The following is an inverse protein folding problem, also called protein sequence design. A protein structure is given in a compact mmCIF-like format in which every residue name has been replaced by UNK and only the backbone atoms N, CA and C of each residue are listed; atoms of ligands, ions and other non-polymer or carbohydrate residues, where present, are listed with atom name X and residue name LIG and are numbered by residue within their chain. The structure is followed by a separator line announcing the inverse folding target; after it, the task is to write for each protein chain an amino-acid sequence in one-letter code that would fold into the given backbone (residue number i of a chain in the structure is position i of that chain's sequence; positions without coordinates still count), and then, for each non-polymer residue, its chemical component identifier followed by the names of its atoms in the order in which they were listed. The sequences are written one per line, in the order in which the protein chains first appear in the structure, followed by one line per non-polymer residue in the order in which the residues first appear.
data_IF_941786246593
#
_entry.id   IF_941786246593
#
_cell.length_a   1.000
_cell.length_b   1.000
_cell.length_c   1.000
_cell.angle_alpha   90.00
_cell.angle_beta   90.00
_cell.angle_gamma   90.00
#
_symmetry.space_group_name_H-M   'P 1'
#
loop_
_entity.id
_entity.type
_entity.pdbx_description
1 polymer ?
#
# COMPACT_ATOMS: atom_id res chain seq x y z
N UNK A 1 -16.14 -14.53 -11.93
CA UNK A 1 -17.00 -14.27 -10.71
C UNK A 1 -15.15 -13.38 -11.10
N UNK A 2 -15.04 -12.14 -10.72
CA UNK A 2 -14.06 -11.34 -10.60
C UNK A 2 -13.79 -11.24 -9.15
N UNK A 3 -12.14 -11.74 -8.72
CA UNK A 3 -11.81 -12.08 -7.54
C UNK A 3 -10.58 -10.92 -7.22
N UNK A 4 -11.32 -10.60 -5.82
CA UNK A 4 -10.65 -9.11 -5.27
C UNK A 4 -9.52 -10.13 -4.11
N UNK A 5 -8.60 -9.15 -3.46
CA UNK A 5 -7.46 -9.48 -2.87
C UNK A 5 -7.90 -8.63 -1.49
N UNK A 6 -9.09 -8.83 -0.49
CA UNK A 6 -8.69 -8.37 0.56
C UNK A 6 -8.48 -8.71 2.01
N UNK A 7 -7.47 -7.52 2.59
CA UNK A 7 -6.71 -8.24 3.70
C UNK A 7 -6.71 -6.80 4.83
N UNK A 8 -7.30 -7.73 5.69
CA UNK A 8 -8.03 -6.67 7.20
C UNK A 8 -6.30 -6.57 8.18
N UNK A 9 -6.36 -5.77 8.68
CA UNK A 9 -5.04 -5.49 9.63
C UNK A 9 -6.01 -4.08 10.63
N UNK A 10 -5.35 -4.41 11.81
CA UNK A 10 -5.34 -3.38 12.92
C UNK A 10 -4.02 -3.30 13.18
N UNK A 11 -3.83 -1.67 13.21
CA UNK A 11 -2.43 -1.36 13.57
C UNK A 11 -2.63 -0.54 15.12
N UNK A 12 -1.42 -0.72 16.17
CA UNK A 12 -1.38 0.05 16.76
C UNK A 12 -0.92 1.69 17.12
N UNK A 13 -1.70 2.32 16.22
CA UNK A 13 -1.54 4.03 16.18
C UNK A 13 -2.84 4.73 15.65
N UNK A 14 -2.77 5.70 16.29
CA UNK A 14 -3.79 6.91 15.37
C UNK A 14 -4.12 6.50 14.18
N UNK A 15 -5.20 7.27 13.24
CA UNK A 15 -5.48 7.28 11.94
C UNK A 15 -4.77 7.81 10.71
N UNK A 16 -4.08 9.31 11.63
CA UNK A 16 -3.15 9.91 10.80
C UNK A 16 -2.00 9.56 10.94
N UNK A 17 -1.22 8.58 11.69
CA UNK A 17 -0.33 7.82 11.48
C UNK A 17 -0.26 6.75 10.44
N UNK A 18 -1.45 5.73 10.50
CA UNK A 18 -1.72 5.01 9.88
C UNK A 18 -1.66 5.10 8.14
N UNK A 19 -2.47 6.85 7.91
CA UNK A 19 -2.44 6.88 6.71
C UNK A 19 -0.71 7.73 5.98
N UNK A 20 0.04 8.25 6.80
CA UNK A 20 0.93 8.76 6.81
C UNK A 20 2.15 7.20 6.30
N UNK A 21 1.87 6.33 6.89
CA UNK A 21 2.57 5.18 6.33
C UNK A 21 2.24 4.66 4.99
N UNK A 22 1.52 5.04 4.42
CA UNK A 22 1.08 4.64 2.63
C UNK A 22 1.14 6.07 2.16
N UNK A 23 1.73 7.16 2.57
CA UNK A 23 1.68 8.35 1.96
C UNK A 23 3.13 9.07 2.17
N UNK A 24 3.88 9.31 3.50
CA UNK A 24 4.75 9.72 3.60
C UNK A 24 6.12 8.68 2.84
N UNK A 25 6.79 9.37 1.89
CA UNK A 25 8.05 8.81 1.03
C UNK A 25 9.07 7.80 2.33
N UNK A 26 9.42 8.70 3.64
CA UNK A 26 10.11 7.79 4.71
C UNK A 26 9.65 6.60 5.05
N UNK A 27 8.22 6.73 5.31
CA UNK A 27 7.31 5.74 6.05
C UNK A 27 6.90 4.48 4.92
N UNK A 28 6.71 4.60 3.39
CA UNK A 28 6.53 3.66 2.94
C UNK A 28 7.90 2.77 2.30
N UNK A 29 9.23 3.64 2.56
CA UNK A 29 10.35 2.81 2.37
C UNK A 29 10.64 2.15 3.64
N UNK A 30 10.11 2.26 5.06
CA UNK A 30 10.29 1.13 5.90
C UNK A 30 9.78 -0.20 6.11
N UNK A 31 8.57 -0.35 5.15
CA UNK A 31 7.45 -1.39 4.76
C UNK A 31 7.49 -1.78 3.72
N UNK A 32 7.21 -1.11 2.59
CA UNK A 32 7.01 -1.46 1.15
C UNK A 32 7.84 -1.62 0.41
N UNK A 33 8.67 -0.32 0.30
CA UNK A 33 9.65 -0.53 -1.27
C UNK A 33 10.81 0.21 -0.38
N UNK A 34 11.84 0.27 -1.22
CA UNK A 34 13.25 0.68 -1.44
C UNK A 34 13.15 2.30 -1.47
N UNK A 35 12.64 2.78 -2.40
CA UNK A 35 12.31 3.99 -2.72
C UNK A 35 10.93 4.40 -2.91
N UNK A 36 10.36 5.78 -3.13
CA UNK A 36 9.06 6.61 -3.23
C UNK A 36 9.17 7.62 -4.13
N UNK A 37 8.54 7.99 -5.24
CA UNK A 37 7.74 9.47 -5.44
C UNK A 37 6.07 9.48 -5.33
N UNK A 38 5.81 9.73 -4.45
CA UNK A 38 4.72 9.93 -3.72
C UNK A 38 3.96 11.80 -3.84
N UNK A 39 2.94 12.18 -4.86
CA UNK A 39 2.79 13.14 -5.19
C UNK A 39 1.03 12.73 -4.58
N UNK A 40 0.70 13.52 -2.67
CA UNK A 40 -0.61 13.26 -2.32
C UNK A 40 -1.82 14.49 -3.35
N UNK A 41 -2.08 14.12 -4.02
CA UNK A 41 -2.92 14.81 -4.66
C UNK A 41 -3.87 13.98 -5.42
N UNK A 42 -4.90 13.93 -5.89
CA UNK A 42 -5.49 13.11 -7.28
C UNK A 42 -5.04 13.70 -8.40
N UNK A 43 -4.81 12.28 -9.19
CA UNK A 43 -3.67 12.20 -10.65
C UNK A 43 -2.38 12.40 -10.49
N UNK A 44 -1.95 12.44 -9.10
CA UNK A 44 -0.65 12.68 -8.43
C UNK A 44 0.20 11.29 -8.52
N UNK A 45 1.21 11.59 -8.69
CA UNK A 45 2.48 10.54 -8.55
C UNK A 45 2.42 9.46 -7.64
N UNK A 46 2.21 8.12 -7.61
CA UNK A 46 1.95 6.77 -6.49
C UNK A 46 3.12 6.11 -7.25
N UNK A 47 4.24 6.09 -7.04
CA UNK A 47 5.51 5.47 -7.87
C UNK A 47 6.56 4.94 -6.90
N UNK A 48 6.40 3.53 -6.37
CA UNK A 48 7.32 2.60 -5.46
C UNK A 48 8.29 1.97 -6.06
N UNK A 49 9.45 1.71 -6.13
CA UNK A 49 10.68 1.08 -6.63
C UNK A 49 11.40 0.20 -5.40
N UNK A 50 11.56 -1.15 -6.14
CA UNK A 50 12.60 -2.57 -4.95
C UNK A 50 13.73 -1.79 -6.14
N UNK A 51 14.10 -1.74 -6.87
CA UNK A 51 15.44 -1.57 -7.50
C UNK A 51 16.14 -0.44 -7.94
N UNK A 52 16.74 -0.05 -7.30
CA UNK A 52 17.61 1.69 -7.35
C UNK A 52 18.31 1.43 -8.63
N UNK A 53 19.08 0.63 -9.18
CA UNK A 53 19.17 -0.07 -10.71
C UNK A 53 18.63 -0.18 -11.81
N UNK A 54 17.50 -0.46 -11.50
CA UNK A 54 16.75 -0.88 -12.79
C UNK A 54 15.09 -0.07 -12.12
N UNK A 55 14.86 1.34 -12.07
CA UNK A 55 13.63 1.83 -11.73
C UNK A 55 12.60 1.40 -12.53
N UNK A 56 12.51 1.26 -13.81
CA UNK A 56 11.76 1.24 -14.87
C UNK A 56 11.07 -0.21 -14.66
N UNK A 57 11.85 -1.49 -14.39
CA UNK A 57 11.58 -2.62 -14.72
C UNK A 57 10.92 -3.25 -13.20
N UNK A 58 11.38 -3.36 -12.21
CA UNK A 58 10.63 -3.54 -10.51
C UNK A 58 10.24 -2.31 -10.36
N UNK A 59 8.85 -2.01 -10.64
CA UNK A 59 9.04 -0.48 -9.88
C UNK A 59 7.41 -0.42 -10.18
N UNK A 60 6.38 0.40 -9.75
CA UNK A 60 4.93 1.31 -9.84
C UNK A 60 5.08 2.22 -10.79
N UNK A 61 6.34 2.55 -11.96
CA UNK A 61 6.13 4.01 -12.58
C UNK A 61 5.27 4.06 -13.33
N UNK A 62 4.45 5.53 -13.67
CA UNK A 62 3.25 5.54 -14.22
C UNK A 62 1.98 5.60 -13.58
N UNK A 63 1.99 4.93 -12.32
CA UNK A 63 0.97 4.66 -11.37
C UNK A 63 0.77 5.94 -10.79
N UNK A 64 -0.61 6.24 -10.60
CA UNK A 64 -1.54 7.84 -10.34
C UNK A 64 -2.34 7.55 -9.10
N UNK A 65 -2.07 8.18 -8.24
CA UNK A 65 -3.70 8.26 -7.33
C UNK A 65 -5.06 8.52 -7.77
N UNK A 66 -5.78 7.79 -7.47
CA UNK A 66 -7.20 7.62 -8.19
C UNK A 66 -8.55 8.04 -7.12
N UNK A 67 -8.03 7.81 -5.65
CA UNK A 67 -9.22 8.42 -4.95
C UNK A 67 -8.54 8.76 -3.59
N UNK A 68 -8.97 9.48 -3.17
CA UNK A 68 -8.23 10.50 -2.04
C UNK A 68 -9.20 11.42 -1.39
N UNK A 69 -8.86 11.01 -0.01
CA UNK A 69 -9.80 11.85 0.95
C UNK A 69 -8.38 11.08 2.55
N UNK A 70 -8.20 12.73 2.62
CA UNK A 70 -7.31 12.39 4.02
C UNK A 70 -7.90 11.64 5.09
N UNK A 71 -7.19 10.81 5.74
CA UNK A 71 -6.92 9.86 6.48
C UNK A 71 -8.22 9.23 6.71
N UNK A 72 -8.67 8.92 5.52
CA UNK A 72 -9.94 8.19 5.07
C UNK A 72 -9.80 7.15 4.31
N UNK A 73 -9.00 7.37 3.07
CA UNK A 73 -9.44 6.78 1.91
C UNK A 73 -7.95 6.94 1.09
N UNK A 74 -7.40 5.57 0.64
CA UNK A 74 -6.22 6.23 -0.34
C UNK A 74 -6.29 5.00 -1.39
N UNK A 75 -6.31 5.51 -3.06
CA UNK A 75 -6.62 4.41 -3.95
C UNK A 75 -5.31 5.32 -5.24
N UNK A 76 -5.11 4.11 -5.54
CA UNK A 76 -3.68 4.25 -6.62
C UNK A 76 -3.50 2.88 -7.39
N UNK A 77 -3.32 3.05 -8.45
CA UNK A 77 -3.23 2.30 -9.73
C UNK A 77 -1.74 1.40 -9.14
N UNK A 78 -1.77 0.21 -9.85
CA UNK A 78 -0.77 -0.72 -9.45
C UNK A 78 -0.02 -1.54 -10.90
N UNK A 79 0.95 -2.19 -10.85
CA UNK A 79 1.33 -2.94 -11.50
C UNK A 79 2.59 -4.10 -11.10
N UNK A 80 2.57 -4.93 -11.95
CA UNK A 80 3.79 -5.61 -11.17
C UNK A 80 5.00 -6.18 -11.26
N UNK A 81 5.58 -7.09 -10.47
CA UNK A 81 6.84 -7.06 -10.46
C UNK A 81 7.78 -7.53 -11.85
N UNK A 82 9.14 -7.91 -11.81
CA UNK A 82 9.40 -8.48 -13.64
C UNK A 82 8.75 -9.76 -13.42
N UNK A 83 8.58 -10.54 -13.09
CA UNK A 83 7.74 -12.05 -13.35
C UNK A 83 6.52 -11.18 -14.06
N UNK A 84 5.75 -10.98 -13.61
CA UNK A 84 3.95 -10.36 -14.14
C UNK A 84 4.07 -9.05 -14.44
N UNK A 85 5.81 -8.57 -15.03
CA UNK A 85 5.31 -7.35 -15.64
C UNK A 85 4.00 -7.21 -17.20
N UNK A 86 4.56 -8.25 -17.75
CA UNK A 86 4.20 -8.26 -19.31
C UNK A 86 2.61 -9.02 -19.12
N UNK A 87 1.86 -9.64 -17.89
CA UNK A 87 0.35 -9.72 -17.85
C UNK A 87 -0.23 -8.28 -17.56
N UNK A 88 1.04 -7.96 -16.03
CA UNK A 88 -0.24 -6.99 -15.66
C UNK A 88 0.07 -5.36 -15.93
N UNK A 89 1.35 -5.03 -16.98
CA UNK A 89 1.57 -3.63 -16.90
C UNK A 89 0.86 -3.25 -18.61
N UNK A 90 0.45 -4.55 -19.05
CA UNK A 90 0.21 -4.35 -20.80
C UNK A 90 -1.69 -3.62 -20.65
N UNK A 91 -2.60 -4.04 -19.69
CA UNK A 91 -3.53 -4.16 -19.22
C UNK A 91 -3.98 -2.56 -19.15
N UNK A 92 -5.24 -2.36 -19.44
CA UNK A 92 -6.19 -1.07 -19.64
C UNK A 92 -7.47 -1.25 -18.92
N UNK A 93 -7.75 -0.76 -18.21
CA UNK A 93 -7.21 -0.26 -17.17
C UNK A 93 -6.32 -1.34 -16.11
N UNK A 94 -5.32 -0.56 -15.51
CA UNK A 94 -4.30 -1.16 -14.51
C UNK A 94 -4.98 -1.72 -12.99
N UNK A 95 -4.73 -2.76 -12.24
CA UNK A 95 -5.15 -2.97 -11.10
C UNK A 95 -4.83 -1.94 -10.33
N UNK A 96 -6.10 -2.01 -9.13
CA UNK A 96 -5.64 -0.83 -8.45
C UNK A 96 -5.94 -1.33 -7.05
N UNK A 97 -5.03 -0.61 -5.94
CA UNK A 97 -5.27 -0.99 -4.83
C UNK A 97 -5.79 0.42 -4.03
N UNK A 98 -6.68 0.13 -3.41
CA UNK A 98 -7.64 0.83 -2.30
C UNK A 98 -7.53 0.36 -0.95
N UNK A 99 -7.16 1.65 -0.76
CA UNK A 99 -7.05 1.19 1.54
C UNK A 99 -8.07 2.24 2.02
N UNK A 100 -8.53 2.04 2.96
CA UNK A 100 -9.44 2.72 3.79
C UNK A 100 -8.97 2.01 6.01
N UNK A 101 -8.81 3.91 5.93
CA UNK A 101 -9.01 4.21 7.43
C UNK A 101 -10.18 4.08 8.07
N UNK A 102 -10.11 3.21 9.56
CA UNK A 102 -10.82 3.10 10.16
C UNK A 102 -10.55 3.14 11.39
N UNK A 103 -10.88 4.61 12.16
CA UNK A 103 -10.19 4.66 13.79
C UNK A 103 -11.33 3.54 14.62
N UNK A 104 -10.56 3.22 15.55
CA UNK A 104 -10.94 2.30 16.57
C UNK A 104 -10.62 3.37 17.61
N UNK A 105 -11.76 3.42 18.39
CA UNK A 105 -11.72 3.88 19.91
C UNK A 105 -12.01 2.88 20.96
N UNK A 106 -10.28 2.97 21.72
CA UNK A 106 -10.65 1.72 22.93
C UNK A 106 -11.73 2.63 24.03
N UNK A 107 -12.35 1.44 24.72
CA UNK A 107 -12.98 1.93 25.89
C UNK A 107 -11.94 2.51 27.13
N UNK A 108 -12.59 3.69 27.44
CA UNK A 108 -11.46 4.33 28.54
C UNK A 108 -10.43 4.92 28.30
N UNK A 109 -9.97 5.14 26.97
CA UNK A 109 -8.68 5.58 27.00
C UNK A 109 -9.09 7.03 25.94
N UNK A 110 -8.45 8.27 26.20
CA UNK A 110 -8.81 9.19 24.97
C UNK A 110 -7.37 8.88 24.03
N UNK A 111 -6.12 8.53 24.77
CA UNK A 111 -5.06 8.52 24.46
C UNK A 111 -4.30 7.20 23.46
N UNK A 112 -4.98 6.29 23.27
CA UNK A 112 -4.70 4.76 22.59
C UNK A 112 -5.54 4.24 21.71
N UNK A 113 -5.81 5.49 20.10
CA UNK A 113 -6.34 4.55 19.36
C UNK A 113 -6.26 3.95 18.42
N UNK A 114 -6.15 3.01 18.02
CA UNK A 114 -6.27 1.81 17.30
C UNK A 114 -6.81 2.38 15.34
N UNK A 115 -6.03 2.10 14.83
CA UNK A 115 -6.88 2.19 13.31
C UNK A 115 -6.73 0.67 12.59
N UNK A 116 -8.09 0.39 12.58
CA UNK A 116 -8.17 -0.58 11.18
C UNK A 116 -8.16 -0.17 10.00
N UNK A 117 -7.17 -1.01 9.14
CA UNK A 117 -7.39 -0.68 8.02
C UNK A 117 -7.96 -2.13 6.88
N UNK A 118 -8.52 -2.05 5.58
CA UNK A 118 -8.54 -2.32 4.59
C UNK A 118 -8.19 -2.44 3.57
N UNK A 119 -7.23 -3.15 3.00
CA UNK A 119 -6.77 -3.28 1.46
C UNK A 119 -7.43 -4.08 0.70
N UNK A 120 -8.04 -3.53 -0.27
CA UNK A 120 -8.53 -3.94 -1.15
C UNK A 120 -7.67 -4.02 -2.82
N UNK A 121 -7.39 -4.92 -3.64
CA UNK A 121 -6.46 -4.82 -4.83
C UNK A 121 -7.64 -5.83 -5.75
N UNK A 122 -8.20 -4.61 -6.49
CA UNK A 122 -8.66 -5.34 -7.70
C UNK A 122 -8.76 -5.09 -8.83
N UNK A 123 -9.39 -5.67 -9.86
CA UNK A 123 -8.89 -5.49 -11.16
C UNK A 123 -8.22 -6.79 -11.70
N UNK A 124 -8.46 -7.95 -11.31
CA UNK A 124 -7.95 -9.19 -11.74
C UNK A 124 -8.82 -9.68 -12.73
N UNK A 125 -8.04 -10.27 -14.04
CA UNK A 125 -8.71 -10.81 -14.90
C UNK A 125 -8.67 -12.44 -14.42
N UNK A 126 -9.58 -13.28 -15.25
CA UNK A 126 -9.81 -14.24 -15.06
C UNK A 126 -8.99 -15.67 -15.70
N UNK A 127 -7.96 -15.55 -16.07
CA UNK A 127 -7.38 -15.83 -16.81
C UNK A 127 -6.70 -16.83 -15.90
N UNK A 128 -5.97 -18.53 -15.96
CA UNK A 128 -5.00 -18.72 -15.00
C UNK A 128 -3.70 -18.43 -14.90
N UNK A 129 -3.26 -17.91 -15.80
CA UNK A 129 -2.35 -17.03 -15.41
C UNK A 129 -2.16 -15.94 -14.24
N UNK A 130 -3.16 -15.11 -14.78
CA UNK A 130 -4.05 -13.84 -13.76
C UNK A 130 -4.38 -14.89 -12.50
N UNK A 131 -4.91 -15.63 -11.89
CA UNK A 131 -5.23 -16.41 -10.53
C UNK A 131 -3.64 -16.70 -9.97
N UNK A 132 -2.75 -17.19 -10.77
CA UNK A 132 -1.59 -17.34 -10.14
C UNK A 132 -0.83 -16.38 -9.87
N UNK A 133 -0.85 -15.00 -10.79
CA UNK A 133 -0.34 -13.65 -9.83
C UNK A 133 -1.13 -13.41 -8.93
N UNK A 134 -2.13 -13.36 -8.84
CA UNK A 134 -3.24 -12.83 -7.79
C UNK A 134 -3.05 -13.76 -6.38
N UNK A 135 -2.65 -15.07 -6.65
CA UNK A 135 -2.37 -15.72 -5.56
C UNK A 135 -0.65 -15.18 -4.60
N UNK A 136 0.05 -14.92 -5.90
CA UNK A 136 1.31 -14.59 -5.70
C UNK A 136 0.94 -13.03 -4.45
N UNK A 137 0.28 -12.27 -5.40
CA UNK A 137 0.18 -10.87 -4.24
C UNK A 137 -0.70 -11.14 -3.23
N UNK A 138 -1.02 -12.16 -3.07
CA UNK A 138 -1.86 -12.44 -1.68
C UNK A 138 -0.72 -12.38 -0.74
N UNK A 139 -0.05 -13.18 -0.93
CA UNK A 139 1.24 -13.49 -0.24
C UNK A 139 2.54 -12.26 -0.20
N UNK A 140 2.46 -11.77 -1.37
CA UNK A 140 3.30 -10.52 -0.74
C UNK A 140 2.98 -9.51 -0.19
N UNK A 141 1.73 -9.25 0.02
CA UNK A 141 0.83 -8.23 0.98
C UNK A 141 0.80 -8.72 2.32
N UNK A 142 0.21 -10.03 2.52
CA UNK A 142 0.24 -10.36 3.91
C UNK A 142 1.95 -10.66 4.54
N UNK A 143 3.16 -10.80 3.51
CA UNK A 143 4.84 -10.56 4.23
C UNK A 143 4.69 -8.93 4.56
N UNK A 144 4.10 -7.98 3.75
CA UNK A 144 4.18 -6.62 3.65
C UNK A 144 3.53 -6.21 4.76
N UNK A 145 2.58 -7.00 4.78
CA UNK A 145 1.64 -6.09 6.25
C UNK A 145 2.23 -6.49 7.76
N UNK A 146 3.32 -7.81 7.96
CA UNK A 146 3.87 -8.02 8.60
C UNK A 146 4.85 -6.56 9.32
N UNK A 147 5.46 -6.24 8.30
CA UNK A 147 6.68 -5.11 8.24
C UNK A 147 5.65 -4.36 8.64
N UNK A 148 4.47 -3.76 8.05
CA UNK A 148 3.78 -2.35 8.32
C UNK A 148 3.48 -2.49 9.78
N UNK A 149 2.93 -3.90 10.54
CA UNK A 149 2.65 -3.64 11.58
C UNK A 149 3.82 -3.09 12.26
N UNK A 150 5.01 -3.91 12.82
CA UNK A 150 5.77 -3.72 13.64
C UNK A 150 6.70 -1.98 13.33
N UNK A 151 6.60 -1.57 12.05
CA UNK A 151 7.15 -0.01 11.90
C UNK A 151 5.94 0.92 12.25
N UNK A 152 4.79 0.79 12.02
CA UNK A 152 3.57 1.47 12.46
C UNK A 152 3.97 1.37 14.15
N UNK A 153 4.43 0.28 15.07
CA UNK A 153 4.42 0.47 15.99
C UNK A 153 6.23 1.40 16.65
N UNK A 154 6.90 1.60 15.61
CA UNK A 154 8.42 2.33 16.09
C UNK A 154 7.57 3.70 16.28
N UNK A 155 8.34 4.10 17.56
CA UNK A 155 8.40 5.29 17.64
C UNK A 155 9.35 6.02 16.91
N UNK A 156 9.58 7.06 15.83
CA UNK A 156 10.30 7.35 15.50
C UNK A 156 10.73 8.52 15.76
N UNK A 157 10.11 9.54 16.47
CA UNK A 157 10.74 10.87 17.58
C UNK A 157 11.85 10.57 18.28
N UNK A 158 12.64 9.30 18.63
CA UNK A 158 13.92 9.61 19.48
C UNK A 158 14.91 9.45 18.51
N UNK A 159 14.95 9.33 17.03
CA UNK A 159 15.73 9.68 16.05
C UNK A 159 16.53 10.89 15.73
N UNK A 160 15.96 11.84 16.23
CA UNK A 160 16.42 13.07 16.19
C UNK A 160 16.87 13.66 17.02
N UNK A 161 17.52 13.10 18.15
CA UNK A 161 18.30 13.77 18.82
C UNK A 161 19.43 13.25 19.72
N UNK A 162 20.46 13.69 18.86
CA UNK A 162 21.76 13.58 18.48
C UNK A 162 22.88 14.72 17.35
#
# INVERSE_FOLDING_TARGET
MNQIIHLKLILDCEVKKAFSMFTGKQEVKSWLAVDANIELRLGGKYELFWDLKDRMNNSTVGCRINGLEIDKLLAFEWKGPPEYKDLMNSVDPLTQVTVFFNPIWMDGSSEKNQTEIHLVHSGWRSTEKWEECRHWFIKAWESAFKKLKTECMADHTTRNSW
#
